data_IF_235672797609
#
_entry.id   IF_235672797609
#
_cell.length_a   1.000
_cell.length_b   1.000
_cell.length_c   1.000
_cell.angle_alpha   90.00
_cell.angle_beta   90.00
_cell.angle_gamma   90.00
#
_symmetry.space_group_name_H-M   'P 1'
#
loop_
_entity.id
_entity.type
_entity.pdbx_description
1 polymer ?
#
# COMPACT_ATOMS: atom_id res chain seq x y z
N UNK A 1 -12.88 -24.79 -29.40
CA UNK A 1 -12.74 -24.91 -28.43
C UNK A 1 -11.82 -25.11 -27.26
N UNK A 2 -11.43 -23.96 -27.33
CA UNK A 2 -10.12 -23.16 -26.34
C UNK A 2 -10.58 -24.19 -24.52
N UNK A 3 -9.88 -24.79 -23.70
CA UNK A 3 -10.77 -25.55 -22.99
C UNK A 3 -9.45 -24.43 -21.76
N UNK A 4 -10.35 -23.28 -21.33
CA UNK A 4 -10.00 -22.56 -20.19
C UNK A 4 -9.45 -23.69 -18.85
N UNK A 5 -8.54 -24.09 -19.03
CA UNK A 5 -7.64 -24.86 -17.99
C UNK A 5 -8.45 -23.97 -16.48
N UNK A 6 -9.14 -24.71 -15.97
CA UNK A 6 -9.09 -23.72 -14.26
C UNK A 6 -7.95 -23.75 -13.26
N UNK A 7 -6.77 -23.21 -13.85
CA UNK A 7 -6.01 -23.16 -13.00
C UNK A 7 -6.37 -22.31 -12.04
N UNK A 8 -6.41 -23.18 -10.44
CA UNK A 8 -7.17 -22.34 -9.32
C UNK A 8 -6.57 -21.14 -9.49
N UNK A 9 -7.41 -20.02 -9.28
CA UNK A 9 -6.77 -18.58 -9.09
C UNK A 9 -5.82 -18.45 -7.83
N UNK A 10 -6.19 -19.35 -6.72
CA UNK A 10 -4.81 -19.14 -5.68
C UNK A 10 -3.41 -19.55 -6.53
N UNK A 11 -3.78 -20.74 -7.07
CA UNK A 11 -2.20 -21.02 -8.09
C UNK A 11 -1.18 -20.13 -8.88
N UNK A 12 -2.06 -18.80 -9.39
CA UNK A 12 -1.82 -17.91 -10.11
C UNK A 12 -1.37 -16.49 -9.18
N UNK A 13 -2.17 -16.59 -8.64
CA UNK A 13 -1.78 -15.30 -7.37
C UNK A 13 -0.64 -16.06 -6.29
N UNK A 14 -0.15 -16.95 -6.40
CA UNK A 14 0.94 -17.56 -5.48
C UNK A 14 2.33 -17.28 -6.60
N UNK A 15 2.30 -17.54 -7.99
CA UNK A 15 3.33 -17.50 -8.90
C UNK A 15 2.85 -15.67 -9.16
N UNK A 16 2.13 -14.73 -8.69
CA UNK A 16 2.64 -13.54 -9.24
C UNK A 16 3.08 -13.07 -7.75
N UNK A 17 2.60 -13.93 -6.39
CA UNK A 17 3.45 -13.08 -4.74
C UNK A 17 4.29 -13.43 -5.10
N UNK A 18 4.84 -14.49 -5.62
CA UNK A 18 6.53 -14.79 -5.27
C UNK A 18 7.48 -13.66 -5.57
N UNK A 19 6.92 -12.85 -7.33
CA UNK A 19 7.64 -11.51 -7.17
C UNK A 19 7.60 -10.51 -6.57
N UNK A 20 6.49 -10.57 -5.68
CA UNK A 20 6.07 -9.60 -4.46
C UNK A 20 6.88 -9.94 -3.23
N UNK A 21 7.62 -11.40 -3.03
CA UNK A 21 8.60 -11.53 -2.05
C UNK A 21 10.17 -10.77 -2.17
N UNK A 22 10.48 -10.74 -3.53
CA UNK A 22 11.14 -9.47 -3.74
C UNK A 22 11.32 -7.97 -3.04
N UNK A 23 10.10 -7.63 -2.33
CA UNK A 23 10.02 -6.52 -1.74
C UNK A 23 9.57 -6.40 -0.73
N UNK A 24 9.54 -7.68 0.27
CA UNK A 24 8.88 -7.64 1.56
C UNK A 24 8.96 -7.10 2.53
N UNK A 25 10.31 -6.70 2.27
CA UNK A 25 11.11 -5.93 3.35
C UNK A 25 10.44 -4.21 2.97
N UNK A 26 9.70 -3.98 2.37
CA UNK A 26 9.38 -2.67 2.19
C UNK A 26 8.15 -3.15 2.45
N UNK A 27 7.27 -3.97 2.29
CA UNK A 27 6.06 -4.16 2.64
C UNK A 27 6.01 -4.80 3.81
N UNK A 28 6.87 -5.28 4.94
CA UNK A 28 6.68 -5.17 6.26
C UNK A 28 6.95 -3.77 6.99
N UNK A 29 7.82 -2.90 6.51
CA UNK A 29 7.59 -1.31 6.72
C UNK A 29 6.36 -0.81 6.30
N UNK A 30 5.63 -1.34 5.56
CA UNK A 30 4.25 -0.30 5.38
C UNK A 30 3.58 -0.74 6.56
N UNK A 31 3.56 -2.73 6.35
CA UNK A 31 2.51 -2.67 7.31
C UNK A 31 2.59 -1.96 8.57
N UNK A 32 4.33 -2.42 9.19
CA UNK A 32 4.61 -1.78 10.42
C UNK A 32 4.01 0.05 10.48
N UNK A 33 4.42 0.74 9.52
CA UNK A 33 3.53 2.42 9.23
C UNK A 33 2.10 2.26 9.68
N UNK A 34 1.31 1.57 9.12
CA UNK A 34 -0.14 1.19 8.97
C UNK A 34 -0.53 0.91 10.55
N UNK A 35 0.13 -0.36 11.34
CA UNK A 35 -0.35 -0.71 12.81
C UNK A 35 -0.04 0.69 13.43
N UNK A 36 1.03 1.67 13.17
CA UNK A 36 1.55 3.27 13.70
C UNK A 36 0.31 3.62 13.78
N UNK A 37 -0.15 3.94 12.40
CA UNK A 37 -0.55 5.01 12.12
C UNK A 37 -2.66 4.56 12.57
N UNK A 38 -2.72 3.23 12.65
CA UNK A 38 -3.59 3.06 12.93
C UNK A 38 -4.26 2.90 14.72
N UNK A 39 -2.81 2.71 15.44
CA UNK A 39 -2.83 3.23 17.02
C UNK A 39 -3.00 4.40 17.35
N UNK A 40 -2.21 5.71 16.54
CA UNK A 40 -2.58 6.98 16.75
C UNK A 40 -4.33 7.34 16.26
N UNK A 41 -4.67 6.73 15.56
CA UNK A 41 -6.26 7.17 15.10
C UNK A 41 -6.94 6.49 16.09
N UNK A 42 -6.84 5.21 16.45
CA UNK A 42 -7.40 5.11 18.32
C UNK A 42 -7.37 5.72 19.15
N UNK A 43 -6.31 6.01 19.29
CA UNK A 43 -5.94 7.12 20.64
C UNK A 43 -6.38 8.63 20.31
N UNK A 44 -6.68 8.77 18.81
CA UNK A 44 -7.85 10.32 18.54
C UNK A 44 -8.89 10.13 19.26
N UNK A 45 -9.50 9.15 18.61
CA UNK A 45 -10.82 8.44 19.63
C UNK A 45 -11.05 8.52 20.97
N UNK A 46 -9.93 7.72 21.80
CA UNK A 46 -10.01 8.04 23.20
C UNK A 46 -9.69 9.43 23.50
N UNK A 47 -9.37 10.25 23.03
CA UNK A 47 -9.27 11.79 23.09
C UNK A 47 -10.14 12.71 23.41
N UNK A 48 -11.09 12.21 22.35
CA UNK A 48 -12.52 12.44 22.65
C UNK A 48 -13.15 12.72 24.40
N UNK A 49 -13.05 11.67 24.95
CA UNK A 49 -13.93 11.89 26.09
C UNK A 49 -13.40 13.39 27.27
N UNK A 50 -11.89 12.94 26.61
CA UNK A 50 -11.03 14.40 28.05
C UNK A 50 -11.46 15.38 27.33
N UNK A 51 -11.43 15.54 25.85
CA UNK A 51 -11.61 16.83 25.02
C UNK A 51 -12.97 17.34 25.65
N UNK A 52 -14.35 16.25 25.92
CA UNK A 52 -15.51 16.73 26.13
C UNK A 52 -15.70 16.86 27.79
N UNK A 53 -15.16 16.27 28.56
CA UNK A 53 -15.24 16.19 30.23
C UNK A 53 -14.23 17.71 30.48
N UNK A 54 -13.17 17.32 30.34
CA UNK A 54 -12.73 18.60 31.07
C UNK A 54 -12.78 19.79 29.96
N UNK A 55 -12.66 19.73 28.42
CA UNK A 55 -12.56 20.95 27.69
C UNK A 55 -14.01 21.76 28.22
N UNK A 56 -14.95 21.09 28.69
CA UNK A 56 -16.38 21.73 28.17
C UNK A 56 -17.11 21.48 30.19
N UNK A 57 -16.88 20.66 30.39
CA UNK A 57 -17.87 20.26 31.95
C UNK A 57 -16.51 20.82 32.93
N UNK A 58 -15.24 20.86 33.37
CA UNK A 58 -14.45 21.53 34.17
C UNK A 58 -14.02 22.57 33.39
N UNK A 59 -13.62 23.08 32.31
CA UNK A 59 -13.18 24.25 31.71
C UNK A 59 -12.21 24.45 32.18
N UNK A 60 -11.37 23.08 32.18
CA UNK A 60 -9.88 23.39 32.92
C UNK A 60 -9.19 24.34 31.72
N UNK A 61 -8.63 25.83 31.99
CA UNK A 61 -7.45 26.75 31.40
C UNK A 61 -6.54 25.90 30.72
N UNK A 62 -5.88 25.19 31.46
CA UNK A 62 -4.86 24.71 31.17
C UNK A 62 -4.92 23.39 29.61
N UNK A 63 -5.77 22.49 29.96
CA UNK A 63 -5.58 21.45 29.39
C UNK A 63 -6.41 22.32 28.16
N UNK A 64 -7.06 22.64 27.64
CA UNK A 64 -7.92 23.65 26.93
C UNK A 64 -7.02 24.31 25.57
N UNK A 65 -5.63 24.77 26.78
CA UNK A 65 -4.15 25.99 25.84
C UNK A 65 -3.26 24.45 25.70
N UNK A 66 -3.39 23.29 26.29
CA UNK A 66 -2.46 22.36 25.51
C UNK A 66 -2.85 21.47 24.50
N UNK A 67 -4.55 21.49 24.13
CA UNK A 67 -5.11 20.53 23.41
C UNK A 67 -4.40 20.94 22.15
N UNK A 68 -4.16 21.94 21.68
CA UNK A 68 -3.69 22.26 20.08
C UNK A 68 -2.45 21.78 19.69
N UNK A 69 -1.87 22.31 20.86
CA UNK A 69 -0.40 20.77 20.83
C UNK A 69 0.01 19.53 20.89
N UNK A 70 -0.83 19.49 21.74
CA UNK A 70 -1.72 17.85 21.89
C UNK A 70 -1.53 17.32 19.80
N UNK A 71 -3.07 17.31 19.54
CA UNK A 71 -3.58 17.31 18.19
C UNK A 71 -2.57 17.88 17.09
N UNK A 72 -1.86 18.69 16.96
CA UNK A 72 -0.56 18.80 16.22
C UNK A 72 0.33 18.07 15.93
N UNK A 73 0.81 17.84 17.43
CA UNK A 73 1.69 16.77 17.55
C UNK A 73 1.28 15.14 16.87
N UNK A 74 -0.56 14.99 17.10
CA UNK A 74 -0.96 13.52 17.04
C UNK A 74 -0.96 13.90 15.18
N UNK A 75 -1.32 14.70 14.85
CA UNK A 75 -1.33 15.26 13.28
C UNK A 75 0.26 14.86 12.62
N UNK A 76 0.98 15.26 13.13
CA UNK A 76 2.39 15.29 12.94
C UNK A 76 2.84 13.35 12.15
N UNK A 77 2.76 12.60 13.86
CA UNK A 77 3.15 11.76 13.81
C UNK A 77 2.21 10.43 12.95
N UNK A 78 0.71 10.91 13.01
CA UNK A 78 -0.17 10.44 12.13
C UNK A 78 0.12 10.73 10.36
N UNK A 79 0.42 11.65 10.24
CA UNK A 79 0.98 12.27 9.18
C UNK A 79 2.58 11.60 8.00
N UNK A 80 3.41 11.14 9.19
CA UNK A 80 4.90 10.48 8.79
C UNK A 80 4.17 8.78 8.92
N UNK A 81 3.18 8.12 9.70
CA UNK A 81 3.05 6.74 9.54
C UNK A 81 2.22 6.78 8.17
N UNK A 82 1.11 7.38 7.94
CA UNK A 82 0.64 7.56 6.79
C UNK A 82 0.95 7.18 5.15
N UNK A 83 2.18 8.31 5.30
CA UNK A 83 3.55 8.95 4.14
C UNK A 83 4.55 7.49 4.53
N UNK A 84 4.76 6.94 5.25
CA UNK A 84 5.67 5.69 5.53
C UNK A 84 4.80 4.89 4.98
N UNK A 85 3.52 4.22 5.37
CA UNK A 85 2.65 2.79 4.62
C UNK A 85 2.24 3.54 3.13
N UNK A 86 2.03 4.58 2.84
CA UNK A 86 1.76 5.43 1.56
C UNK A 86 3.48 5.01 0.41
N UNK A 87 4.26 5.74 1.12
CA UNK A 87 5.64 5.56 -0.20
C UNK A 87 5.80 3.71 -0.09
N UNK A 88 5.93 3.21 1.12
CA UNK A 88 6.82 1.64 0.99
C UNK A 88 5.97 0.76 0.10
N UNK A 89 4.45 1.47 -0.10
CA UNK A 89 3.15 0.58 -0.52
C UNK A 89 3.62 0.78 -1.59
N UNK A 90 4.00 1.97 -2.30
CA UNK A 90 4.01 2.56 -3.71
C UNK A 90 5.73 1.91 -4.11
N UNK A 91 6.45 1.62 -3.52
CA UNK A 91 7.63 1.42 -3.56
C UNK A 91 7.43 -0.70 -4.62
N UNK A 92 6.52 -0.99 -3.31
CA UNK A 92 6.16 -2.39 -3.29
C UNK A 92 5.46 -2.67 -4.88
N UNK A 93 4.73 -1.50 -5.34
CA UNK A 93 3.55 -1.75 -6.33
C UNK A 93 4.46 -1.99 -7.39
N UNK A 94 5.18 -0.84 -7.66
CA UNK A 94 5.98 -0.22 -8.92
C UNK A 94 7.14 -1.60 -9.14
N UNK A 95 7.57 -1.79 -8.08
CA UNK A 95 8.28 -3.03 -8.25
C UNK A 95 8.53 -3.94 -9.02
N UNK A 96 7.23 -4.54 -8.26
CA UNK A 96 6.45 -5.63 -8.88
C UNK A 96 5.83 -5.45 -10.16
N UNK A 97 5.46 -3.99 -11.04
CA UNK A 97 4.74 -4.06 -12.04
C UNK A 97 6.06 -4.29 -12.83
N UNK A 98 7.51 -3.64 -12.42
CA UNK A 98 8.41 -3.30 -13.44
C UNK A 98 9.12 -4.41 -13.54
N UNK A 99 9.59 -5.42 -12.62
CA UNK A 99 9.96 -6.92 -12.85
C UNK A 99 8.56 -7.65 -13.98
N UNK A 100 7.51 -7.51 -13.68
CA UNK A 100 6.62 -8.47 -14.68
C UNK A 100 6.67 -7.60 -15.76
N UNK A 101 6.88 -6.90 -16.18
CA UNK A 101 7.20 -5.58 -17.56
C UNK A 101 8.57 -6.22 -18.54
N UNK A 102 9.63 -6.40 -17.35
CA UNK A 102 10.96 -6.97 -17.76
C UNK A 102 10.46 -8.22 -18.23
N UNK A 103 9.90 -9.37 -17.76
CA UNK A 103 9.81 -10.33 -18.34
C UNK A 103 9.20 -11.08 -18.94
N UNK A 104 7.91 -10.21 -19.32
CA UNK A 104 7.00 -10.44 -20.68
C UNK A 104 7.91 -9.80 -21.36
N UNK A 105 8.71 -8.53 -21.95
CA UNK A 105 9.45 -7.90 -22.32
C UNK A 105 10.25 -8.97 -22.97
N UNK A 106 11.16 -9.46 -22.45
CA UNK A 106 12.28 -10.78 -22.08
C UNK A 106 11.27 -11.90 -23.23
N UNK A 107 10.40 -12.45 -22.37
CA UNK A 107 9.93 -13.33 -23.36
C UNK A 107 9.05 -12.85 -24.85
N UNK A 108 8.95 -12.09 -25.01
CA UNK A 108 8.24 -11.15 -26.60
C UNK A 108 9.57 -11.15 -27.66
N UNK A 109 10.77 -10.80 -26.92
CA UNK A 109 11.96 -10.93 -27.38
C UNK A 109 12.28 -12.47 -27.94
N UNK A 110 12.01 -13.30 -27.81
CA UNK A 110 12.63 -14.62 -27.49
C UNK A 110 10.92 -15.49 -28.55
N UNK A 111 10.24 -14.57 -28.94
CA UNK A 111 8.75 -15.17 -29.53
C UNK A 111 9.62 -15.60 -31.64
N UNK A 112 8.99 -16.61 -32.05
CA UNK A 112 9.47 -16.99 -33.38
C UNK A 112 8.66 -15.36 -34.05
N UNK A 113 9.08 -15.37 -35.26
CA UNK A 113 8.72 -13.94 -36.37
C UNK A 113 7.38 -14.72 -37.01
N UNK A 114 6.59 -15.25 -37.10
CA UNK A 114 5.57 -16.28 -37.83
C UNK A 114 4.44 -15.86 -36.21
N UNK A 115 5.36 -15.49 -35.26
CA UNK A 115 3.67 -15.33 -34.22
C UNK A 115 3.74 -13.66 -34.09
N UNK A 116 4.56 -13.13 -35.20
CA UNK A 116 3.94 -11.47 -35.23
C UNK A 116 3.67 -11.43 -36.52
N UNK A 117 3.86 -12.08 -36.99
CA UNK A 117 3.00 -11.95 -38.85
C UNK A 117 1.54 -12.17 -38.21
N UNK A 118 1.43 -12.95 -37.26
CA UNK A 118 -0.31 -13.63 -37.31
C UNK A 118 -1.34 -12.27 -36.02
N UNK A 119 -0.63 -11.98 -35.62
CA UNK A 119 -1.04 -11.09 -34.08
C UNK A 119 -0.72 -9.79 -34.54
N UNK A 120 -1.41 -8.69 -35.02
CA UNK A 120 -0.46 -7.03 -35.11
C UNK A 120 -0.54 -6.17 -33.98
N UNK A 121 0.74 -6.00 -33.86
CA UNK A 121 2.27 -5.42 -33.10
C UNK A 121 1.44 -4.65 -32.43
N UNK A 122 0.42 -4.07 -32.64
CA UNK A 122 -0.46 -2.93 -31.69
C UNK A 122 -1.51 -3.62 -30.73
N UNK A 123 -1.40 -4.72 -30.86
CA UNK A 123 -2.46 -5.16 -29.46
C UNK A 123 -1.39 -6.27 -28.04
N UNK A 124 -0.06 -6.11 -28.28
CA UNK A 124 0.89 -6.66 -28.05
C UNK A 124 1.63 -5.54 -26.71
N UNK A 125 1.41 -4.50 -27.25
CA UNK A 125 2.16 -3.04 -26.57
C UNK A 125 1.21 -2.61 -25.47
N UNK A 126 -0.02 -2.27 -25.49
CA UNK A 126 -0.93 -1.38 -24.40
C UNK A 126 -1.24 -2.73 -23.70
#
# INVERSE_FOLDING_TARGET
MTSSTTQSGFQLYWRLLRYAKRYWWAFGIAILSNIFYSAVDSGFTYLLKPVLDKGFIDRDLHFIRFLPYLVFSAFIFRSIANFGSSYFMAVVSRGVVKNFRQDIFRHLMRLPAAYYDNNSSGQILS
#
